data_IF_995356115408
#
_entry.id   IF_995356115408
#
_cell.length_a   1.000
_cell.length_b   1.000
_cell.length_c   1.000
_cell.angle_alpha   90.00
_cell.angle_beta   90.00
_cell.angle_gamma   90.00
#
_symmetry.space_group_name_H-M   'P 1'
#
loop_
_entity.id
_entity.type
_entity.pdbx_description
1 polymer ?
#
# COMPACT_ATOMS: atom_id res chain seq x y z
N UNK A 1 -7.16 8.07 0.24
CA UNK A 1 -6.16 7.11 0.43
C UNK A 1 -6.13 5.95 -0.47
N UNK A 2 -5.47 5.10 -1.15
CA UNK A 2 -5.62 3.82 -1.69
C UNK A 2 -6.74 2.71 -0.85
N UNK A 3 -6.76 2.04 -1.49
CA UNK A 3 -8.19 0.54 -0.79
C UNK A 3 -7.00 -0.28 -1.50
N UNK A 4 -7.23 -1.56 -0.20
CA UNK A 4 -6.85 -2.98 -0.45
C UNK A 4 -8.00 -4.05 -0.47
N UNK A 5 -8.24 -4.01 -1.77
CA UNK A 5 -9.56 -4.38 -2.52
C UNK A 5 -9.42 -5.93 -2.95
N UNK A 6 -8.38 -6.94 -2.69
CA UNK A 6 -8.31 -8.02 -2.80
C UNK A 6 -7.18 -8.99 -2.71
N UNK A 7 -6.98 -10.24 -2.36
CA UNK A 7 -5.33 -11.02 -1.97
C UNK A 7 -4.89 -11.60 -3.98
N UNK A 8 -3.65 -11.64 -3.60
CA UNK A 8 -2.92 -11.65 -4.97
C UNK A 8 -2.25 -12.95 -4.81
N UNK A 9 -2.39 -14.05 -4.89
CA UNK A 9 -1.57 -15.13 -5.00
C UNK A 9 -0.63 -15.21 -6.13
N UNK A 10 -0.82 -15.07 -7.05
CA UNK A 10 0.43 -15.27 -8.47
C UNK A 10 -0.22 -13.76 -9.49
N UNK A 11 0.57 -12.91 -9.60
CA UNK A 11 0.61 -11.46 -10.17
C UNK A 11 0.83 -11.77 -11.92
N UNK A 12 1.21 -13.24 -12.17
CA UNK A 12 0.90 -13.45 -13.39
C UNK A 12 -0.27 -13.39 -13.96
N UNK A 13 -1.18 -14.12 -12.87
CA UNK A 13 -2.41 -14.54 -13.69
C UNK A 13 -3.37 -13.88 -12.48
N UNK A 14 -3.27 -13.22 -12.32
CA UNK A 14 -4.62 -11.83 -11.46
C UNK A 14 -4.49 -11.10 -12.97
N UNK A 15 -6.04 -10.68 -12.85
CA UNK A 15 -6.53 -9.87 -13.70
C UNK A 15 -6.72 -8.47 -13.14
N UNK A 16 -5.63 -7.74 -12.78
CA UNK A 16 -5.55 -6.00 -12.17
C UNK A 16 -6.90 -5.52 -13.21
N UNK A 17 -7.67 -4.39 -12.25
CA UNK A 17 -8.87 -4.01 -12.90
C UNK A 17 -7.78 -2.05 -12.92
N UNK A 18 -8.70 -1.33 -13.65
CA UNK A 18 -7.83 0.32 -14.10
C UNK A 18 -7.47 0.40 -12.52
N UNK A 19 -6.54 1.21 -12.36
CA UNK A 19 -6.06 2.22 -11.16
C UNK A 19 -6.09 0.88 -9.68
N UNK A 20 -5.35 -0.56 -10.23
CA UNK A 20 -4.87 -1.55 -9.49
C UNK A 20 -3.65 -1.72 -9.62
N UNK A 21 -2.56 -2.17 -8.56
CA UNK A 21 -1.49 -2.22 -8.62
C UNK A 21 -1.36 -3.53 -7.52
N UNK A 22 -0.19 -4.53 -7.94
CA UNK A 22 0.18 -5.31 -6.36
C UNK A 22 0.78 -4.70 -5.38
N UNK A 23 0.43 -4.61 -4.06
CA UNK A 23 1.41 -4.41 -3.23
C UNK A 23 1.79 -5.31 -2.05
N UNK A 24 3.26 -5.98 -2.57
CA UNK A 24 3.89 -6.57 -1.68
C UNK A 24 4.10 -6.61 -0.35
N UNK A 25 3.76 -7.36 0.55
CA UNK A 25 3.50 -6.47 2.29
C UNK A 25 4.70 -7.64 2.29
N UNK A 26 4.50 -9.49 2.43
CA UNK A 26 5.68 -9.93 2.97
C UNK A 26 5.71 -11.15 1.69
N UNK A 27 7.02 -11.83 1.72
CA UNK A 27 7.69 -12.62 0.90
C UNK A 27 6.00 -13.43 0.20
N UNK A 28 5.29 -13.93 1.20
CA UNK A 28 4.38 -15.17 0.53
C UNK A 28 2.98 -14.40 0.54
N UNK A 29 2.80 -12.69 0.80
CA UNK A 29 1.71 -11.77 0.80
C UNK A 29 1.90 -10.74 -0.15
N UNK A 30 0.88 -10.59 -1.24
CA UNK A 30 0.61 -9.83 -2.34
C UNK A 30 -0.80 -9.16 -2.13
N UNK A 31 -0.83 -7.86 -1.67
CA UNK A 31 -2.67 -7.08 -1.80
C UNK A 31 -2.86 -6.44 -2.95
N UNK A 32 -3.81 -6.53 -3.61
CA UNK A 32 -4.39 -5.27 -4.50
C UNK A 32 -4.80 -4.02 -3.96
N UNK A 33 -3.88 -3.24 -4.74
CA UNK A 33 -4.26 -1.69 -3.99
C UNK A 33 -5.00 -0.98 -5.42
N UNK A 34 -6.00 -0.32 -5.07
CA UNK A 34 -7.00 0.49 -5.87
C UNK A 34 -6.64 1.61 -5.46
N UNK A 35 -6.38 2.26 -6.54
CA UNK A 35 -6.14 4.12 -6.51
C UNK A 35 -7.57 4.76 -6.62
N UNK A 36 -8.38 5.26 -5.63
CA UNK A 36 -10.02 6.18 -5.99
C UNK A 36 -9.62 6.67 -7.15
N UNK A 37 -11.03 6.59 -7.97
CA UNK A 37 -11.43 7.42 -8.87
C UNK A 37 -11.23 9.08 -9.02
N UNK A 38 -11.25 9.94 -7.79
CA UNK A 38 -11.14 11.46 -7.54
C UNK A 38 -9.89 11.92 -7.68
N UNK A 39 -8.95 11.32 -8.34
CA UNK A 39 -7.75 11.61 -8.79
C UNK A 39 -7.18 12.86 -9.52
N UNK A 40 -8.60 12.64 -10.80
CA UNK A 40 -9.05 13.66 -11.80
C UNK A 40 -10.74 14.42 -11.69
N UNK A 41 -10.42 15.78 -11.04
CA UNK A 41 -11.83 16.57 -10.87
C UNK A 41 -11.79 17.68 -12.16
N UNK A 42 -12.76 17.73 -12.50
CA UNK A 42 -13.17 18.96 -13.45
C UNK A 42 -13.93 20.25 -12.50
N UNK A 43 -13.97 19.93 -11.36
CA UNK A 43 -15.03 20.91 -10.32
C UNK A 43 -14.32 22.46 -10.26
N UNK A 44 -12.85 22.22 -10.31
CA UNK A 44 -11.92 24.11 -10.14
C UNK A 44 -11.45 24.47 -11.68
N UNK A 45 -12.45 24.45 -12.48
CA UNK A 45 -12.30 24.75 -14.08
C UNK A 45 -12.64 26.12 -14.22
N UNK A 46 -11.92 26.81 -14.43
CA UNK A 46 -11.91 28.41 -15.39
C UNK A 46 -12.72 28.38 -16.58
N UNK A 47 -13.85 28.83 -16.75
CA UNK A 47 -14.87 28.66 -17.52
C UNK A 47 -14.03 29.58 -18.49
N UNK A 48 -13.09 30.72 -18.93
CA UNK A 48 -12.49 31.64 -19.79
C UNK A 48 -11.24 31.08 -20.63
N UNK A 49 -10.78 30.07 -19.36
CA UNK A 49 -9.37 29.58 -19.75
C UNK A 49 -9.94 28.53 -20.38
N UNK A 50 -10.69 27.77 -20.09
CA UNK A 50 -11.42 26.80 -20.49
C UNK A 50 -11.71 26.90 -22.54
N UNK A 51 -12.90 28.21 -22.57
CA UNK A 51 -12.90 28.35 -23.57
C UNK A 51 -11.66 28.63 -25.07
N UNK A 52 -10.62 29.52 -23.78
CA UNK A 52 -9.32 29.89 -24.77
C UNK A 52 -8.92 29.05 -25.48
N UNK A 53 -8.49 27.31 -24.03
CA UNK A 53 -8.35 26.25 -24.62
C UNK A 53 -8.37 25.37 -25.83
N UNK A 54 -10.47 25.27 -25.53
CA UNK A 54 -11.10 24.80 -26.80
C UNK A 54 -10.95 25.18 -27.97
N UNK A 55 -10.42 26.53 -28.34
CA UNK A 55 -10.34 27.22 -29.35
C UNK A 55 -9.28 26.28 -29.88
N UNK A 56 -7.93 26.47 -29.17
CA UNK A 56 -6.43 25.70 -29.46
C UNK A 56 -6.90 24.35 -29.88
N UNK A 57 -8.10 23.64 -29.07
CA UNK A 57 -7.55 22.25 -29.08
C UNK A 57 -8.58 21.92 -30.12
N UNK A 58 -9.63 22.84 -30.64
CA UNK A 58 -10.17 22.27 -31.95
C UNK A 58 -9.65 22.48 -33.40
N UNK A 59 -8.49 23.32 -33.25
CA UNK A 59 -7.66 23.61 -34.70
C UNK A 59 -6.47 22.44 -34.36
N UNK A 60 -6.61 21.48 -33.43
CA UNK A 60 -5.73 20.25 -33.74
C UNK A 60 -6.35 18.90 -34.61
N UNK A 61 -6.12 18.21 -35.50
CA UNK A 61 -6.96 17.07 -35.92
C UNK A 61 -6.63 16.10 -34.43
N UNK A 62 -7.46 14.63 -34.58
CA UNK A 62 -7.50 13.50 -34.22
C UNK A 62 -5.86 13.54 -33.89
N UNK A 63 -5.52 12.98 -34.66
CA UNK A 63 -4.04 12.37 -35.37
C UNK A 63 -2.59 13.78 -34.54
N UNK A 64 -3.02 14.69 -34.96
CA UNK A 64 -2.59 15.75 -34.07
C UNK A 64 -2.65 15.99 -33.02
N UNK A 65 -3.32 16.05 -31.94
CA UNK A 65 -4.00 15.41 -30.35
C UNK A 65 -2.74 14.49 -30.30
N UNK A 66 -2.85 13.05 -30.55
CA UNK A 66 -2.44 11.75 -30.51
C UNK A 66 -0.97 11.90 -30.00
N UNK A 67 -0.51 13.09 -31.44
CA UNK A 67 0.90 13.31 -31.69
C UNK A 67 1.35 13.89 -30.15
N UNK A 68 0.51 15.11 -29.84
CA UNK A 68 0.84 16.33 -29.26
C UNK A 68 0.70 15.25 -27.82
N UNK A 69 0.27 14.48 -27.62
CA UNK A 69 0.40 13.35 -26.45
C UNK A 69 1.00 12.57 -26.00
N UNK A 70 2.27 12.11 -27.26
CA UNK A 70 3.55 11.24 -27.05
C UNK A 70 4.36 11.68 -26.59
N UNK A 71 4.97 11.18 -25.58
CA UNK A 71 5.68 11.42 -24.81
C UNK A 71 6.82 9.88 -24.88
N UNK A 72 8.30 9.54 -25.15
CA UNK A 72 8.59 8.96 -24.69
C UNK A 72 9.96 8.99 -23.22
N UNK A 73 9.88 7.18 -22.69
CA UNK A 73 10.45 7.01 -22.00
C UNK A 73 11.80 7.77 -20.95
N UNK A 74 12.21 8.15 -22.34
CA UNK A 74 13.87 9.04 -21.90
C UNK A 74 13.53 10.21 -21.50
N UNK A 75 12.45 10.91 -22.13
CA UNK A 75 11.96 12.27 -21.66
C UNK A 75 11.32 12.16 -20.57
N UNK A 76 10.37 11.79 -20.09
CA UNK A 76 9.75 11.19 -18.61
C UNK A 76 11.02 11.04 -17.52
N UNK A 77 11.89 10.13 -18.13
CA UNK A 77 12.63 9.45 -16.69
C UNK A 77 13.89 10.65 -16.40
N UNK A 78 14.27 11.31 -17.66
CA UNK A 78 15.00 12.51 -17.57
C UNK A 78 14.36 13.83 -16.39
N UNK A 79 13.07 13.98 -17.32
CA UNK A 79 12.20 15.30 -15.73
C UNK A 79 11.91 14.33 -14.51
N UNK A 80 11.91 13.45 -14.17
CA UNK A 80 11.96 12.68 -13.27
C UNK A 80 13.20 13.09 -12.25
N UNK A 81 14.45 13.00 -12.95
CA UNK A 81 15.71 13.20 -12.55
C UNK A 81 15.97 14.41 -12.13
N UNK A 82 15.34 15.28 -12.59
CA UNK A 82 15.23 16.71 -12.39
C UNK A 82 14.19 17.24 -10.92
N UNK A 83 12.86 16.89 -11.35
CA UNK A 83 12.16 17.05 -10.34
C UNK A 83 11.76 16.88 -9.08
N UNK A 84 12.03 15.57 -9.16
CA UNK A 84 11.95 14.67 -7.44
C UNK A 84 13.72 15.11 -6.78
N UNK A 85 13.64 15.38 -5.74
CA UNK A 85 15.25 15.33 -5.11
C UNK A 85 15.29 14.42 -4.55
N UNK A 86 14.38 13.23 -4.29
CA UNK A 86 14.55 12.23 -3.24
C UNK A 86 15.20 10.79 -4.38
N UNK A 87 16.67 10.61 -4.04
CA UNK A 87 16.93 9.33 -4.86
C UNK A 87 16.03 7.62 -4.53
N UNK A 88 15.56 7.81 -3.40
CA UNK A 88 14.12 6.10 -3.21
C UNK A 88 13.39 6.87 -3.62
N UNK A 89 12.71 7.53 -3.97
CA UNK A 89 11.69 8.45 -4.95
C UNK A 89 11.58 8.08 -5.92
N UNK A 90 12.59 8.77 -6.37
CA UNK A 90 12.78 8.12 -8.45
C UNK A 90 13.09 6.93 -8.68
N UNK A 91 13.76 5.86 -7.44
CA UNK A 91 13.69 4.29 -8.20
C UNK A 91 12.60 4.11 -8.09
N UNK A 92 11.62 4.27 -6.86
CA UNK A 92 10.64 3.68 -6.98
C UNK A 92 9.46 3.86 -7.87
N UNK A 93 9.67 5.33 -8.57
CA UNK A 93 8.92 5.49 -9.42
C UNK A 93 9.41 4.80 -10.93
N UNK A 94 10.89 4.53 -11.35
CA UNK A 94 10.94 4.10 -12.17
C UNK A 94 10.67 2.56 -12.24
N UNK A 95 11.08 1.88 -10.75
CA UNK A 95 10.55 0.84 -10.66
C UNK A 95 8.91 0.40 -11.12
N UNK A 96 8.43 1.17 -10.62
CA UNK A 96 6.61 1.17 -11.17
C UNK A 96 6.61 1.46 -12.56
N UNK A 97 7.01 2.30 -12.99
CA UNK A 97 6.89 2.61 -14.26
C UNK A 97 7.73 1.82 -15.09
N UNK A 98 8.71 0.61 -14.86
CA UNK A 98 8.72 -0.33 -16.00
C UNK A 98 8.08 -1.41 -15.56
N UNK A 99 7.73 -1.71 -14.24
CA UNK A 99 6.61 -3.17 -14.20
C UNK A 99 5.23 -2.55 -14.85
N UNK A 100 4.54 -1.46 -15.50
CA UNK A 100 3.87 -1.18 -16.11
C UNK A 100 4.10 -1.35 -17.40
N UNK A 101 5.20 -0.77 -17.89
CA UNK A 101 5.84 -1.64 -19.13
C UNK A 101 5.48 -2.90 -19.66
N UNK A 102 5.97 -3.59 -18.61
CA UNK A 102 5.99 -4.91 -18.97
C UNK A 102 5.27 -5.45 -18.71
N UNK A 103 4.06 -4.80 -17.74
CA UNK A 103 2.57 -6.02 -17.47
C UNK A 103 1.29 -5.15 -18.61
N UNK A 104 1.84 -4.15 -18.70
CA UNK A 104 0.64 -3.69 -19.82
C UNK A 104 -0.58 -2.87 -19.08
N UNK A 105 -0.56 -3.05 -17.82
CA UNK A 105 -2.03 -3.34 -16.60
C UNK A 105 -2.22 -1.68 -16.73
N UNK A 106 -3.71 -1.18 -16.62
CA UNK A 106 -4.06 0.06 -16.67
C UNK A 106 -4.10 1.23 -15.33
N UNK A 107 -3.05 1.43 -14.69
CA UNK A 107 -2.44 1.62 -13.55
C UNK A 107 -3.03 2.80 -13.34
N UNK A 108 -2.48 3.96 -14.48
CA UNK A 108 -2.42 5.05 -14.38
C UNK A 108 -3.73 5.40 -15.15
N UNK A 109 -5.22 5.04 -15.71
CA UNK A 109 -5.91 5.70 -16.27
C UNK A 109 -6.14 7.16 -15.69
N UNK A 110 -6.20 8.00 -16.48
CA UNK A 110 -6.28 8.00 -18.44
C UNK A 110 -5.05 7.76 -19.02
N UNK A 111 -4.08 8.04 -18.13
CA UNK A 111 -2.75 8.25 -18.90
C UNK A 111 -2.35 6.43 -19.56
N UNK A 112 -1.87 6.05 -20.38
CA UNK A 112 -1.41 5.13 -20.88
C UNK A 112 0.07 4.70 -20.92
N UNK A 113 0.83 3.76 -20.43
CA UNK A 113 1.63 3.32 -20.56
C UNK A 113 1.90 2.17 -21.89
N UNK A 114 2.34 2.56 -23.36
CA UNK A 114 2.59 1.32 -24.31
C UNK A 114 3.92 0.29 -23.60
N UNK A 115 3.75 -0.38 -24.28
CA UNK A 115 4.80 -1.36 -23.98
C UNK A 115 6.07 -1.17 -24.79
N UNK A 116 5.85 -0.37 -25.33
CA UNK A 116 7.62 0.22 -26.07
C UNK A 116 7.94 1.02 -25.12
N UNK A 117 7.16 1.58 -24.08
CA UNK A 117 7.70 2.82 -23.58
C UNK A 117 7.23 4.31 -23.84
N UNK A 118 6.20 4.19 -24.49
CA UNK A 118 5.53 5.80 -24.68
C UNK A 118 4.47 5.84 -23.95
N UNK A 119 4.53 6.82 -23.33
CA UNK A 119 3.14 7.51 -22.59
C UNK A 119 2.27 8.44 -23.36
N UNK A 120 1.19 8.15 -23.52
CA UNK A 120 0.13 8.78 -23.95
C UNK A 120 -1.72 9.25 -23.10
N UNK A 121 -2.27 9.23 -23.83
CA UNK A 121 -4.03 9.43 -22.76
C UNK A 121 -4.70 8.60 -23.13
N UNK A 122 -5.81 8.28 -22.93
CA UNK A 122 -6.93 6.90 -23.48
C UNK A 122 -7.71 7.90 -24.62
N UNK A 123 -7.94 7.51 -26.03
CA UNK A 123 -8.36 7.99 -26.72
C UNK A 123 -10.03 8.94 -26.36
N UNK A 124 -10.72 8.03 -25.81
CA UNK A 124 -12.51 8.51 -25.16
C UNK A 124 -11.91 9.61 -24.28
N UNK A 125 -11.30 9.39 -23.45
CA UNK A 125 -10.43 11.23 -22.94
C UNK A 125 -10.11 11.99 -23.47
N UNK A 126 -9.33 11.53 -24.51
CA UNK A 126 -8.68 12.77 -25.09
C UNK A 126 -9.75 13.59 -26.42
N UNK A 127 -10.84 13.21 -26.05
CA UNK A 127 -11.79 13.59 -27.24
C UNK A 127 -12.42 14.88 -26.70
N UNK A 128 -12.39 14.72 -25.05
CA UNK A 128 -12.95 15.42 -24.46
C UNK A 128 -11.93 16.83 -24.32
N UNK A 129 -12.32 18.28 -24.29
CA UNK A 129 -11.54 19.28 -24.04
C UNK A 129 -11.31 19.80 -22.79
N UNK A 130 -12.75 19.55 -22.17
CA UNK A 130 -12.90 19.98 -20.91
C UNK A 130 -11.75 18.99 -19.67
N UNK A 131 -11.69 17.33 -19.87
CA UNK A 131 -11.52 16.49 -19.30
C UNK A 131 -9.71 16.61 -19.39
N UNK A 132 -9.03 17.14 -20.82
CA UNK A 132 -7.75 17.16 -21.07
C UNK A 132 -7.40 18.88 -20.17
N UNK A 133 -7.93 19.76 -20.01
CA UNK A 133 -7.73 21.09 -19.79
C UNK A 133 -7.01 20.77 -18.25
N UNK A 134 -8.50 19.89 -17.40
CA UNK A 134 -8.67 19.62 -15.97
C UNK A 134 -7.39 18.27 -16.09
N UNK A 135 -6.73 17.78 -16.70
CA UNK A 135 -5.81 17.15 -16.28
C UNK A 135 -4.52 17.83 -16.75
N UNK A 136 -3.96 18.76 -18.26
CA UNK A 136 -2.82 19.35 -17.73
C UNK A 136 -3.07 20.76 -16.68
N UNK A 137 -4.08 21.26 -16.57
CA UNK A 137 -4.24 22.57 -15.89
C UNK A 137 -4.84 22.86 -14.83
N UNK A 138 -5.18 21.86 -14.28
CA UNK A 138 -6.17 21.60 -12.98
C UNK A 138 -5.10 20.74 -11.98
N UNK A 139 -4.45 19.51 -12.97
CA UNK A 139 -3.70 18.56 -11.73
C UNK A 139 -2.42 18.87 -12.53
N UNK A 140 -2.01 19.47 -13.18
CA UNK A 140 -0.47 19.48 -13.83
C UNK A 140 0.58 20.01 -12.83
N UNK A 141 -0.11 20.91 -11.69
CA UNK A 141 0.84 21.94 -10.94
C UNK A 141 1.22 20.81 -9.80
N UNK A 142 0.51 19.55 -9.53
CA UNK A 142 0.24 18.59 -8.34
C UNK A 142 1.96 18.11 -8.72
N UNK A 143 2.52 17.77 -8.95
CA UNK A 143 3.58 17.33 -8.80
C UNK A 143 4.41 17.90 -8.01
N UNK A 144 5.45 19.06 -8.56
CA UNK A 144 5.83 19.94 -7.40
C UNK A 144 4.96 20.33 -6.33
N UNK A 145 3.47 20.53 -5.80
CA UNK A 145 2.86 20.93 -4.97
C UNK A 145 3.33 19.59 -4.08
N UNK A 146 3.17 18.61 -4.37
CA UNK A 146 3.38 16.89 -3.64
C UNK A 146 5.02 16.84 -3.91
N UNK A 147 6.17 17.16 -4.21
CA UNK A 147 7.20 17.21 -3.37
C UNK A 147 8.05 18.29 -2.87
N UNK A 148 6.95 19.25 -2.76
CA UNK A 148 7.62 20.38 -2.20
C UNK A 148 6.50 20.09 -0.42
N UNK A 149 5.87 19.91 -0.58
CA UNK A 149 5.04 19.07 0.78
C UNK A 149 5.61 17.87 1.44
N UNK A 150 6.65 17.35 0.73
CA UNK A 150 7.31 16.18 1.30
C UNK A 150 8.05 16.70 2.75
N UNK A 151 8.28 16.38 4.13
CA UNK A 151 9.00 16.59 4.96
C UNK A 151 10.45 16.23 4.59
N UNK A 152 11.26 17.41 4.45
CA UNK A 152 12.72 17.04 4.07
C UNK A 152 13.58 17.05 4.76
N UNK A 153 14.07 15.81 5.40
CA UNK A 153 15.12 15.10 6.39
C UNK A 153 16.09 16.29 6.49
N UNK A 154 16.45 17.15 7.67
CA UNK A 154 17.87 18.02 7.07
C UNK A 154 18.57 17.63 7.27
N UNK A 155 19.57 16.18 7.54
CA UNK A 155 20.32 15.92 7.45
C UNK A 155 20.81 15.32 5.69
N UNK A 156 19.53 14.43 5.00
CA UNK A 156 19.76 13.43 3.96
C UNK A 156 19.05 14.11 2.79
N UNK A 157 18.51 15.08 2.39
CA UNK A 157 17.32 15.73 1.41
C UNK A 157 16.32 14.32 1.09
N UNK A 158 16.27 13.25 2.03
CA UNK A 158 15.94 12.16 1.97
C UNK A 158 13.84 12.42 2.67
N UNK A 159 12.88 11.80 1.79
CA UNK A 159 12.07 11.65 2.70
C UNK A 159 11.76 11.04 4.08
N UNK A 160 10.23 11.05 4.43
CA UNK A 160 10.36 10.36 5.59
C UNK A 160 9.99 9.04 5.29
N UNK A 161 9.49 7.91 4.37
CA UNK A 161 9.35 7.29 4.17
C UNK A 161 10.41 5.96 3.26
N UNK A 162 11.55 6.98 2.66
CA UNK A 162 12.41 6.48 2.44
C UNK A 162 13.79 6.89 3.39
N UNK A 163 13.96 7.89 4.74
CA UNK A 163 15.06 7.82 5.81
C UNK A 163 14.84 6.55 6.81
N UNK A 164 15.34 6.29 7.22
CA UNK A 164 15.25 5.36 8.14
C UNK A 164 15.15 5.33 9.75
N UNK A 165 14.46 6.61 10.16
CA UNK A 165 14.04 7.33 11.30
C UNK A 165 12.69 6.85 11.37
N UNK A 166 11.87 6.85 9.92
CA UNK A 166 9.96 6.22 10.24
C UNK A 166 9.72 5.03 10.64
N UNK A 167 11.18 4.14 11.41
CA UNK A 167 11.12 2.78 11.92
C UNK A 167 10.66 2.92 13.03
N UNK A 168 10.84 4.24 13.77
CA UNK A 168 10.49 4.73 14.89
C UNK A 168 9.41 5.24 15.47
N UNK A 169 8.87 5.96 14.74
CA UNK A 169 7.49 6.87 14.97
C UNK A 169 6.63 5.09 15.42
N UNK A 170 6.15 4.81 16.40
CA UNK A 170 4.78 4.10 16.66
C UNK A 170 3.82 5.02 16.93
N UNK A 171 2.92 5.10 15.56
CA UNK A 171 1.46 6.06 16.37
C UNK A 171 0.84 5.06 16.75
N UNK A 172 0.78 5.07 17.84
CA UNK A 172 -0.73 4.64 18.71
C UNK A 172 -1.78 4.63 17.94
N UNK A 173 -2.76 4.04 16.98
CA UNK A 173 -4.06 4.28 16.61
C UNK A 173 -3.69 4.66 15.03
N UNK A 174 -2.40 3.85 13.92
CA UNK A 174 -2.70 4.20 12.84
C UNK A 174 -2.98 2.99 12.29
N UNK A 175 -3.38 1.56 13.05
CA UNK A 175 -3.67 0.37 12.36
C UNK A 175 -5.30 0.40 12.21
N UNK A 176 -6.30 1.17 13.17
CA UNK A 176 -7.36 1.08 12.46
C UNK A 176 -7.50 1.90 11.02
N UNK A 177 -6.94 3.20 10.59
CA UNK A 177 -6.25 3.55 9.46
C UNK A 177 -6.53 2.62 8.25
N UNK A 178 -5.70 1.92 7.92
CA UNK A 178 -5.42 0.53 7.66
C UNK A 178 -6.55 -0.25 7.55
N UNK A 179 -6.65 -0.63 8.50
CA UNK A 179 -8.28 -1.44 8.72
C UNK A 179 -9.28 -1.55 7.60
N UNK A 180 -9.98 -0.15 8.31
CA UNK A 180 -10.77 0.38 7.15
C UNK A 180 -10.89 0.66 5.55
N UNK A 181 -9.16 0.73 5.40
CA UNK A 181 -9.03 0.31 3.81
C UNK A 181 -9.20 -1.11 3.59
N UNK A 182 -9.27 -1.86 4.12
CA UNK A 182 -8.93 -3.27 3.49
C UNK A 182 -10.28 -3.98 3.34
N UNK A 183 -10.43 -4.97 2.53
CA UNK A 183 -11.67 -5.54 1.98
C UNK A 183 -11.86 -6.41 2.99
N UNK A 184 -13.25 -6.97 3.04
CA UNK A 184 -13.13 -8.42 4.24
C UNK A 184 -12.43 -9.60 3.54
N UNK A 185 -12.04 -10.06 2.39
CA UNK A 185 -10.75 -10.71 1.75
C UNK A 185 -9.52 -10.44 2.34
N UNK A 186 -9.28 -9.42 2.73
CA UNK A 186 -7.98 -8.60 2.94
C UNK A 186 -7.90 -8.83 4.34
N UNK A 187 -9.03 -8.50 5.38
CA UNK A 187 -9.23 -8.32 7.10
C UNK A 187 -8.76 -10.29 6.97
N UNK A 188 -9.07 -11.31 6.62
CA UNK A 188 -9.14 -12.29 6.43
C UNK A 188 -7.99 -13.01 6.38
N UNK A 189 -7.24 -12.53 5.87
CA UNK A 189 -5.60 -12.54 5.35
C UNK A 189 -4.72 -12.26 6.60
N UNK A 190 -5.26 -10.54 7.13
CA UNK A 190 -4.53 -10.49 7.96
C UNK A 190 -4.73 -11.42 9.30
N UNK A 191 -5.42 -11.44 9.33
CA UNK A 191 -6.20 -12.34 10.57
C UNK A 191 -5.28 -13.92 10.69
N UNK A 192 -5.08 -14.48 9.75
CA UNK A 192 -4.45 -15.86 9.62
C UNK A 192 -3.09 -15.49 9.36
N UNK A 193 -2.61 -16.29 10.35
CA UNK A 193 -1.68 -15.85 11.27
C UNK A 193 -0.32 -17.67 11.30
N UNK A 194 0.40 -17.35 10.73
CA UNK A 194 1.22 -18.40 10.02
C UNK A 194 2.27 -18.97 11.41
N UNK A 195 1.63 -20.33 11.75
CA UNK A 195 2.40 -20.60 13.20
C UNK A 195 3.63 -20.24 13.66
N UNK A 196 4.72 -20.68 12.50
CA UNK A 196 6.16 -19.98 12.61
C UNK A 196 6.35 -18.83 12.83
N UNK A 197 5.70 -18.01 12.38
CA UNK A 197 5.71 -16.46 12.34
C UNK A 197 5.08 -16.25 13.92
N UNK A 198 4.08 -16.82 14.58
CA UNK A 198 4.26 -16.75 15.91
C UNK A 198 4.57 -16.99 16.67
N UNK A 199 5.44 -18.00 16.56
CA UNK A 199 6.67 -18.76 17.20
C UNK A 199 7.62 -17.62 17.53
N UNK A 200 8.23 -17.05 16.72
CA UNK A 200 8.83 -15.96 15.85
C UNK A 200 8.85 -15.04 17.23
N UNK A 201 7.50 -14.78 16.87
CA UNK A 201 6.92 -13.59 18.22
C UNK A 201 7.31 -13.82 19.42
N UNK A 202 6.74 -15.29 19.68
CA UNK A 202 6.64 -15.67 20.81
C UNK A 202 8.23 -15.74 21.77
N UNK A 203 8.89 -16.10 21.12
CA UNK A 203 9.99 -16.79 21.45
C UNK A 203 11.20 -14.85 21.63
N UNK A 204 11.12 -13.93 21.17
CA UNK A 204 11.36 -12.91 20.76
C UNK A 204 11.06 -12.25 22.08
N UNK A 205 9.52 -12.68 21.92
CA UNK A 205 8.55 -11.41 23.71
C UNK A 205 9.40 -12.17 24.54
N UNK A 206 8.93 -13.75 24.94
CA UNK A 206 9.46 -13.93 26.39
C UNK A 206 10.80 -14.52 26.84
N UNK A 207 11.82 -14.32 26.05
CA UNK A 207 13.04 -14.12 26.05
C UNK A 207 13.59 -15.81 27.21
N UNK A 208 13.61 -16.37 26.61
CA UNK A 208 13.66 -17.92 27.52
C UNK A 208 12.57 -19.27 27.63
N UNK A 209 12.91 -20.33 27.26
CA UNK A 209 12.75 -22.07 27.79
C UNK A 209 11.42 -22.32 28.78
N UNK A 210 10.62 -21.82 28.79
CA UNK A 210 9.26 -22.22 29.54
C UNK A 210 7.88 -22.00 29.08
N UNK A 211 7.48 -21.92 27.31
CA UNK A 211 6.38 -22.14 26.74
C UNK A 211 6.19 -22.96 25.83
N UNK A 212 7.19 -23.83 25.54
CA UNK A 212 7.52 -24.78 24.77
C UNK A 212 5.92 -25.46 24.33
N UNK A 213 5.57 -26.23 26.07
CA UNK A 213 4.45 -26.88 25.68
C UNK A 213 2.99 -26.16 25.36
N UNK A 214 2.70 -24.49 25.59
CA UNK A 214 1.33 -24.19 25.00
C UNK A 214 1.36 -23.98 23.73
N UNK A 215 2.59 -23.99 22.94
CA UNK A 215 3.38 -23.83 21.69
C UNK A 215 2.84 -24.94 20.51
N UNK A 216 3.60 -26.18 21.19
CA UNK A 216 3.55 -27.57 21.00
C UNK A 216 1.65 -28.12 20.85
N UNK A 217 0.86 -27.26 22.29
CA UNK A 217 -0.54 -27.56 21.85
C UNK A 217 -1.10 -26.89 20.93
N UNK A 218 -1.04 -25.20 20.22
CA UNK A 218 -0.94 -24.62 19.60
C UNK A 218 -0.89 -25.18 17.92
N UNK A 219 0.43 -25.51 17.91
CA UNK A 219 0.83 -25.90 16.55
C UNK A 219 0.92 -27.61 16.33
N UNK A 220 -0.35 -27.90 17.56
CA UNK A 220 -0.18 -29.86 16.98
C UNK A 220 0.51 -30.69 17.35
N UNK A 221 1.95 -30.20 17.56
CA UNK A 221 2.88 -31.61 17.87
C UNK A 221 2.58 -32.29 19.27
N UNK A 222 1.52 -32.39 19.73
CA UNK A 222 0.72 -33.11 20.94
C UNK A 222 -0.19 -34.14 20.52
N UNK A 223 0.14 -35.58 20.39
CA UNK A 223 -0.93 -36.56 20.10
C UNK A 223 -2.69 -35.65 20.02
N UNK A 224 -2.92 -35.28 19.09
CA UNK A 224 -4.42 -34.94 18.95
C UNK A 224 -3.97 -33.38 19.42
N UNK A 225 -4.88 -32.45 19.69
CA UNK A 225 -5.39 -31.64 20.40
C UNK A 225 -6.25 -31.98 21.76
N UNK A 226 -5.91 -31.87 22.82
CA UNK A 226 -7.30 -32.24 23.69
C UNK A 226 -8.24 -31.39 23.23
N UNK A 227 -9.24 -31.99 23.41
CA UNK A 227 -10.70 -31.45 23.03
C UNK A 227 -10.90 -30.22 23.94
N UNK A 228 -10.75 -30.09 25.14
CA UNK A 228 -10.49 -29.34 25.98
C UNK A 228 -9.55 -27.61 25.61
N UNK A 229 -8.35 -28.28 25.14
CA UNK A 229 -7.69 -27.03 24.49
C UNK A 229 -8.19 -26.48 23.19
N UNK A 230 -8.95 -26.94 22.19
CA UNK A 230 -9.86 -26.77 21.57
C UNK A 230 -10.62 -26.05 21.76
N UNK A 231 -11.20 -26.21 22.78
CA UNK A 231 -12.31 -25.54 23.52
C UNK A 231 -11.79 -24.30 23.82
N UNK A 232 -10.95 -24.36 24.64
CA UNK A 232 -10.20 -22.79 25.18
C UNK A 232 -10.18 -22.23 24.14
N UNK A 233 -9.16 -22.53 22.78
CA UNK A 233 -8.93 -21.92 22.05
C UNK A 233 -9.79 -21.07 21.15
N UNK A 234 -11.10 -21.75 20.80
CA UNK A 234 -12.31 -21.23 20.75
C UNK A 234 -12.60 -20.40 21.30
N UNK A 235 -12.85 -20.45 22.47
CA UNK A 235 -13.51 -19.45 23.81
C UNK A 235 -12.80 -18.17 24.21
N UNK A 236 -11.71 -18.01 23.16
CA UNK A 236 -11.02 -17.29 23.12
C UNK A 236 -11.02 -16.22 22.16
N UNK A 237 -11.81 -17.14 20.74
CA UNK A 237 -11.48 -16.27 19.60
C UNK A 237 -10.36 -16.24 18.72
N UNK A 238 -10.46 -17.88 18.98
CA UNK A 238 -8.78 -18.43 17.87
C UNK A 238 -9.58 -20.22 17.41
N UNK A 239 -9.09 -19.82 16.29
CA UNK A 239 -9.44 -21.45 15.56
C UNK A 239 -7.64 -22.04 15.29
N UNK A 240 -7.25 -23.07 15.63
CA UNK A 240 -6.13 -23.57 14.95
C UNK A 240 -6.42 -24.18 13.47
N UNK A 241 -5.39 -24.65 13.11
CA UNK A 241 -5.43 -25.38 11.86
C UNK A 241 -4.15 -25.95 11.83
N UNK A 242 -3.69 -27.36 12.03
CA UNK A 242 -2.68 -27.96 12.51
C UNK A 242 -2.49 -28.46 11.38
N UNK A 243 -3.07 -28.97 10.42
CA UNK A 243 -2.69 -29.01 8.86
C UNK A 243 -1.93 -28.50 8.19
N UNK A 244 -2.40 -27.27 7.98
CA UNK A 244 -1.93 -25.92 7.41
C UNK A 244 -1.24 -24.86 7.88
N UNK A 245 -0.77 -25.30 9.32
CA UNK A 245 0.34 -24.41 10.27
C UNK A 245 -0.14 -23.09 10.34
N UNK A 246 -1.36 -22.91 10.42
CA UNK A 246 -2.13 -21.58 10.78
C UNK A 246 -2.74 -21.32 11.76
N UNK A 247 -3.31 -20.35 12.15
CA UNK A 247 -4.07 -19.75 13.32
C UNK A 247 -5.15 -18.97 12.86
N UNK A 248 -6.50 -18.81 12.59
CA UNK A 248 -7.71 -18.23 12.62
C UNK A 248 -7.52 -16.99 13.96
N UNK A 249 -7.50 -15.67 13.68
CA UNK A 249 -8.15 -14.93 14.95
C UNK A 249 -9.30 -14.71 14.28
N UNK A 250 -10.36 -14.27 15.29
CA UNK A 250 -11.75 -13.40 14.80
C UNK A 250 -11.24 -12.35 14.23
N UNK A 251 -11.91 -12.32 13.18
CA UNK A 251 -12.10 -11.04 12.41
C UNK A 251 -13.17 -10.10 12.66
N UNK A 252 -13.09 -9.48 14.03
CA UNK A 252 -14.02 -8.17 14.50
C UNK A 252 -12.82 -7.24 14.70
N UNK A 253 -13.54 -6.46 14.61
CA UNK A 253 -13.15 -4.54 14.88
C UNK A 253 -12.39 -4.68 15.98
N UNK A 254 -13.37 -4.96 17.02
CA UNK A 254 -13.33 -4.68 18.69
C UNK A 254 -12.82 -5.83 19.10
N UNK A 255 -12.26 -7.16 18.89
CA UNK A 255 -11.95 -7.96 19.63
C UNK A 255 -10.18 -7.56 18.92
N UNK A 256 -9.91 -7.38 17.83
CA UNK A 256 -8.27 -7.14 17.35
C UNK A 256 -8.21 -5.35 17.93
N UNK A 257 -8.36 -5.09 18.34
CA UNK A 257 -8.58 -3.73 19.22
C UNK A 257 -8.13 -4.10 20.57
N UNK A 258 -8.74 -4.98 21.32
CA UNK A 258 -8.50 -5.57 22.50
C UNK A 258 -6.92 -6.13 22.28
N UNK A 259 -7.00 -6.82 21.28
CA UNK A 259 -5.73 -7.69 21.63
C UNK A 259 -4.45 -6.71 21.00
N UNK A 260 -4.77 -5.77 20.24
CA UNK A 260 -3.73 -4.47 19.77
C UNK A 260 -3.70 -4.21 21.48
N UNK A 261 -4.66 -3.25 21.80
CA UNK A 261 -4.66 -2.39 23.11
C UNK A 261 -3.67 -3.35 24.31
N UNK A 262 -4.30 -4.53 24.34
CA UNK A 262 -3.57 -5.59 25.27
C UNK A 262 -1.86 -5.13 24.82
N UNK A 263 -1.27 -5.08 23.92
CA UNK A 263 -0.32 -5.01 22.90
C UNK A 263 0.70 -3.94 23.21
N UNK A 264 -0.12 -2.86 23.44
CA UNK A 264 0.52 -1.64 23.69
C UNK A 264 1.46 -1.33 24.39
N UNK A 265 1.47 -1.51 25.87
CA UNK A 265 2.80 -1.27 26.64
C UNK A 265 3.90 -1.86 26.62
N UNK A 266 3.92 -3.17 25.78
CA UNK A 266 4.99 -3.71 25.16
C UNK A 266 5.67 -2.97 24.18
N UNK A 267 4.85 -2.66 22.88
CA UNK A 267 4.83 -1.66 21.85
C UNK A 267 5.38 -0.43 21.82
N UNK A 268 4.94 0.13 23.76
CA UNK A 268 5.57 1.37 23.62
C UNK A 268 7.35 1.12 24.49
N UNK A 269 7.87 -0.28 24.38
CA UNK A 269 9.23 -0.26 25.26
C UNK A 269 9.19 -0.38 26.63
N UNK A 270 7.65 -0.71 27.30
CA UNK A 270 7.81 -0.99 28.89
C UNK A 270 8.17 -2.46 28.68
N UNK A 271 9.10 -2.85 29.03
CA UNK A 271 9.97 -3.65 29.70
C UNK A 271 9.36 -4.45 30.83
N UNK A 272 8.71 -5.76 30.90
CA UNK A 272 8.45 -5.81 32.12
C UNK A 272 8.90 -7.57 31.98
N UNK A 273 9.78 -8.07 32.91
CA UNK A 273 9.65 -9.63 32.86
C UNK A 273 8.50 -10.01 33.56
N UNK A 274 8.24 -10.82 32.00
CA UNK A 274 6.86 -12.12 32.63
C UNK A 274 7.82 -13.26 32.69
N UNK A 275 6.96 -13.75 34.12
CA UNK A 275 7.01 -15.30 34.14
C UNK A 275 5.82 -16.12 34.44
N UNK A 276 5.18 -16.53 32.97
CA UNK A 276 3.89 -17.30 33.08
C UNK A 276 4.12 -18.42 34.42
N UNK A 277 3.56 -18.54 35.23
CA UNK A 277 3.23 -19.78 36.57
C UNK A 277 2.43 -20.27 36.57
N UNK A 278 0.90 -20.16 35.45
CA UNK A 278 -0.18 -20.63 35.29
C UNK A 278 -0.52 -20.48 33.98
N UNK A 279 -1.64 -21.80 33.68
CA UNK A 279 -1.72 -21.63 31.92
C UNK A 279 -2.86 -20.58 32.15
N UNK A 280 -3.35 -19.60 32.73
CA UNK A 280 -4.19 -18.72 32.39
C UNK A 280 -3.62 -17.52 31.97
N UNK A 281 -2.16 -17.38 33.22
CA UNK A 281 -1.29 -16.30 32.79
C UNK A 281 -0.20 -16.66 31.22
N UNK A 282 -0.44 -17.81 31.14
CA UNK A 282 0.27 -18.33 29.33
C UNK A 282 -0.74 -18.18 28.95
N UNK A 283 -2.10 -18.47 28.80
CA UNK A 283 -2.66 -17.64 27.68
C UNK A 283 -3.12 -16.17 27.37
N UNK A 284 -2.69 -15.73 28.33
CA UNK A 284 -2.70 -14.00 28.59
C UNK A 284 -1.15 -13.77 27.65
N UNK A 285 -0.35 -13.94 27.70
CA UNK A 285 0.95 -14.03 27.35
C UNK A 285 0.80 -14.37 25.47
N UNK A 286 -0.08 -15.17 25.07
CA UNK A 286 -0.25 -15.22 23.86
C UNK A 286 -1.14 -14.76 22.86
N UNK A 287 -2.14 -14.03 23.77
CA UNK A 287 -2.57 -13.47 23.45
C UNK A 287 -1.93 -11.66 23.29
N UNK A 288 -1.35 -10.87 23.81
CA UNK A 288 -0.44 -10.41 23.86
C UNK A 288 1.07 -10.43 22.75
N UNK A 289 1.11 -11.69 22.50
CA UNK A 289 1.65 -11.83 21.32
C UNK A 289 1.28 -11.89 19.97
N UNK A 290 -0.26 -12.11 19.83
CA UNK A 290 -0.88 -11.66 19.09
C UNK A 290 -1.28 -10.84 18.66
N UNK A 291 -1.56 -9.70 19.70
CA UNK A 291 -1.92 -8.28 19.43
C UNK A 291 -0.16 -7.63 19.18
N UNK A 292 0.62 -7.91 19.55
CA UNK A 292 1.99 -7.79 18.93
C UNK A 292 2.07 -7.66 17.16
N UNK A 293 1.98 -8.92 17.02
CA UNK A 293 1.85 -10.00 15.46
C UNK A 293 0.67 -9.09 14.39
N UNK A 294 0.09 -8.72 14.90
CA UNK A 294 -1.11 -8.30 14.19
C UNK A 294 -0.83 -6.31 14.29
N UNK A 295 -0.58 -5.51 15.13
CA UNK A 295 -0.28 -4.66 14.54
C UNK A 295 1.29 -4.19 13.93
N UNK A 296 2.16 -5.02 13.96
CA UNK A 296 3.08 -5.40 13.26
C UNK A 296 2.89 -5.06 11.87
N UNK A 297 1.98 -6.40 11.52
CA UNK A 297 1.60 -6.57 10.07
C UNK A 297 0.99 -5.47 9.53
N UNK A 298 -0.21 -5.15 10.48
CA UNK A 298 -0.70 -3.70 9.98
C UNK A 298 -0.14 -2.61 9.69
N UNK A 299 0.79 -2.19 10.69
CA UNK A 299 2.03 -1.21 10.80
C UNK A 299 2.51 -1.50 9.53
N UNK A 300 3.25 -2.36 9.10
CA UNK A 300 3.89 -2.54 7.80
C UNK A 300 3.07 -2.21 6.84
N UNK A 301 1.49 -2.84 6.45
CA UNK A 301 1.25 -2.83 5.66
C UNK A 301 0.49 -1.38 5.29
N UNK A 302 0.44 -0.09 6.30
CA UNK A 302 0.55 1.03 6.05
C UNK A 302 1.17 1.69 5.71
N UNK A 303 2.32 1.54 6.11
CA UNK A 303 3.47 1.84 5.83
C UNK A 303 3.60 1.68 4.25
N UNK A 304 3.76 0.65 3.73
CA UNK A 304 3.74 0.09 2.24
C UNK A 304 2.81 0.58 1.65
N UNK A 305 1.60 0.83 1.89
CA UNK A 305 0.46 1.47 1.15
C UNK A 305 0.63 2.64 0.80
N UNK A 306 0.74 3.53 2.02
CA UNK A 306 1.14 4.92 1.94
C UNK A 306 2.39 4.90 1.05
N UNK A 307 3.61 4.24 0.57
CA UNK A 307 5.02 4.83 0.31
C UNK A 307 4.31 4.34 -1.06
N UNK A 308 3.65 2.70 -1.62
CA UNK A 308 3.54 2.79 -2.86
C UNK A 308 2.20 4.14 -3.59
N UNK A 309 1.11 4.28 -2.64
CA UNK A 309 0.22 5.40 -2.78
C UNK A 309 0.85 6.86 -3.34
N UNK A 310 2.25 7.37 -2.92
CA UNK A 310 2.94 8.42 -2.90
C UNK A 310 3.85 8.05 -4.24
N UNK A 311 4.31 6.51 -4.71
CA UNK A 311 4.67 6.21 -5.96
C UNK A 311 4.15 6.35 -6.80
N UNK A 312 2.85 5.99 -6.93
CA UNK A 312 2.19 5.83 -8.02
C UNK A 312 1.50 7.56 -7.90
N UNK A 313 1.40 8.18 -6.90
CA UNK A 313 1.23 9.29 -7.31
C UNK A 313 1.83 10.37 -7.74
N UNK A 314 3.46 10.43 -7.69
CA UNK A 314 4.47 11.02 -8.48
C UNK A 314 4.50 10.85 -9.63
N UNK A 315 4.25 9.00 -10.22
CA UNK A 315 4.37 8.62 -11.63
C UNK A 315 3.20 9.54 -11.95
N UNK A 316 2.37 9.51 -11.52
CA UNK A 316 1.16 10.29 -12.27
C UNK A 316 1.21 11.32 -13.16
N UNK A 317 1.57 12.29 -12.05
CA UNK A 317 1.58 13.02 -11.65
C UNK A 317 3.09 14.06 -12.68
N UNK A 318 4.21 12.79 -12.68
CA UNK A 318 4.99 13.15 -13.47
C UNK A 318 4.67 12.81 -15.04
N UNK A 319 3.46 11.40 -15.74
CA UNK A 319 3.53 11.66 -16.85
C UNK A 319 2.46 12.94 -17.64
N UNK A 320 1.14 13.24 -16.18
CA UNK A 320 0.70 15.03 -16.74
C UNK A 320 1.27 16.01 -16.98
N UNK A 321 2.43 16.08 -16.14
CA UNK A 321 3.30 17.14 -16.29
C UNK A 321 3.84 17.20 -17.95
N UNK A 322 4.59 15.68 -18.03
CA UNK A 322 5.53 15.45 -19.19
C UNK A 322 4.62 15.62 -20.42
N UNK A 323 3.49 14.94 -20.00
CA UNK A 323 2.28 15.34 -21.62
C UNK A 323 2.02 16.71 -21.45
N UNK A 324 1.66 17.28 -20.78
CA UNK A 324 1.31 19.11 -20.65
C UNK A 324 2.57 20.00 -21.10
N UNK A 325 3.70 19.31 -21.44
CA UNK A 325 5.02 19.97 -21.63
C UNK A 325 4.73 19.75 -23.38
N UNK A 326 4.41 18.54 -23.61
CA UNK A 326 4.57 17.82 -25.20
C UNK A 326 3.73 18.84 -25.90
N UNK A 327 2.59 18.75 -25.47
CA UNK A 327 1.15 19.50 -25.86
C UNK A 327 1.14 20.84 -26.00
N UNK A 328 1.74 21.39 -25.28
CA UNK A 328 2.03 22.89 -25.47
C UNK A 328 2.86 23.62 -26.16
N UNK A 329 4.43 22.61 -26.26
CA UNK A 329 5.77 22.84 -27.18
C UNK A 329 4.68 22.47 -28.61
N UNK A 330 3.91 21.37 -29.14
CA UNK A 330 3.28 20.93 -30.66
C UNK A 330 2.40 21.94 -30.77
N UNK A 331 1.72 22.84 -29.65
CA UNK A 331 0.18 23.83 -30.54
C UNK A 331 0.44 25.10 -30.35
#
# INVERSE_FOLDING_TARGET
MAKLVAVCRDEADFAFERRQIPLNIEDTLTMVMEIPETVISTRQVNEYELQTFNKRFQCLSVDDRAVATMVRQKDVLSFLSHSVPCVGCRRSVERLYNQLVESGQPALEPLIITNSGVWTIDDPFLKDPKLVYALFYVHGSRLSEMVESIPKCRRNRRCPLHSLETHKSRPSGSWIDVWDLLSQECRDEVVLIDSDALLDTLENYLRKHRFSELYSILAGDLDGPSEKVIVQLCMIGLKSCPQERHIHVLCDTDYIAHLIGRAEPELAGGRRERHAKTLDIAQEEVLTCLGIHLWERLHRLWQKLRAEEQTWQMLFYLGVDALRKKFRGGS
#
